data_IF_866552101156
#
_entry.id   IF_866552101156
#
_cell.length_a   1.000
_cell.length_b   1.000
_cell.length_c   1.000
_cell.angle_alpha   90.00
_cell.angle_beta   90.00
_cell.angle_gamma   90.00
#
_symmetry.space_group_name_H-M   'P 1'
#
loop_
_entity.id
_entity.type
_entity.pdbx_description
1 polymer ?
#
# COMPACT_ATOMS: atom_id res chain seq x y z
N UNK A 1 22.98 1.23 -8.98
CA UNK A 1 22.10 1.75 -7.63
C UNK A 1 21.42 0.76 -6.95
N UNK A 2 21.61 0.76 -6.01
CA UNK A 2 20.72 0.02 -4.51
C UNK A 2 19.22 -0.13 -4.99
N UNK A 3 18.67 -1.40 -5.47
CA UNK A 3 17.31 -1.39 -4.89
C UNK A 3 17.00 -1.08 -3.20
N UNK A 4 16.98 -0.21 -3.35
CA UNK A 4 15.94 -0.08 -1.95
C UNK A 4 14.64 -1.02 -1.24
N UNK A 5 15.52 -2.00 -0.59
CA UNK A 5 14.23 -2.59 -0.10
C UNK A 5 13.28 -2.40 0.42
N UNK A 6 12.11 -1.75 0.40
CA UNK A 6 10.79 -1.28 1.48
C UNK A 6 10.75 -2.25 2.36
N UNK A 7 11.73 -2.18 3.86
CA UNK A 7 11.66 -3.65 4.85
C UNK A 7 10.26 -3.29 5.79
N UNK A 8 9.63 -2.08 5.11
CA UNK A 8 7.91 -1.47 5.68
C UNK A 8 7.01 -1.20 4.71
N UNK A 9 5.91 -1.64 5.14
CA UNK A 9 4.59 -0.88 4.78
C UNK A 9 3.83 0.29 5.80
N UNK A 10 3.52 1.58 5.01
CA UNK A 10 2.70 2.78 5.61
C UNK A 10 1.47 1.92 5.88
N UNK A 11 1.47 1.94 7.14
CA UNK A 11 -0.05 1.60 7.44
C UNK A 11 -1.26 2.15 7.84
N UNK A 12 -0.59 3.74 8.52
CA UNK A 12 -1.35 4.81 8.48
C UNK A 12 -0.63 5.93 9.32
N UNK A 13 -1.62 6.66 9.90
CA UNK A 13 -0.75 8.02 10.56
C UNK A 13 -1.52 8.05 12.16
N UNK A 14 -0.84 8.26 12.59
CA UNK A 14 -1.36 9.03 14.16
C UNK A 14 -2.12 10.17 13.99
N UNK A 15 -3.59 10.14 14.67
CA UNK A 15 -4.23 11.25 14.62
C UNK A 15 -3.98 12.21 16.03
N UNK A 16 -5.32 12.44 16.92
CA UNK A 16 -5.25 13.21 17.74
C UNK A 16 -5.33 12.00 19.28
N UNK A 17 -4.91 12.68 20.45
CA UNK A 17 -5.19 12.28 21.80
C UNK A 17 -6.52 11.55 22.14
N UNK A 18 -6.69 10.79 22.40
CA UNK A 18 -7.64 10.37 23.01
C UNK A 18 -7.84 10.00 24.55
N UNK A 19 -8.80 10.83 25.29
CA UNK A 19 -8.72 11.05 26.98
C UNK A 19 -7.39 11.51 27.15
N UNK A 20 -6.97 10.53 28.56
CA UNK A 20 -6.11 11.68 29.34
C UNK A 20 -4.38 10.33 29.60
N UNK A 21 -4.60 9.08 29.23
CA UNK A 21 -4.09 7.50 29.26
C UNK A 21 -3.26 7.68 28.37
N UNK A 22 -3.13 8.19 27.57
CA UNK A 22 -1.81 7.96 26.21
C UNK A 22 -2.76 7.46 24.76
N UNK A 23 -3.94 7.31 24.81
CA UNK A 23 -4.46 6.81 24.06
C UNK A 23 -4.39 7.42 22.80
N UNK A 24 -4.81 6.85 21.82
CA UNK A 24 -4.14 7.49 20.38
C UNK A 24 -5.54 7.14 19.23
N UNK A 25 -6.18 8.22 18.70
CA UNK A 25 -6.59 7.96 17.23
C UNK A 25 -6.01 7.59 16.13
N UNK A 26 -5.82 6.52 15.42
CA UNK A 26 -5.15 6.14 14.31
C UNK A 26 -5.76 6.32 12.69
N UNK A 27 -5.71 7.58 11.72
CA UNK A 27 -6.25 7.08 10.63
C UNK A 27 -5.07 6.02 10.04
N UNK A 28 -6.11 4.75 9.57
CA UNK A 28 -5.53 3.79 8.66
C UNK A 28 -5.60 4.01 7.43
N UNK A 29 -4.29 3.25 6.71
CA UNK A 29 -4.23 3.61 5.29
C UNK A 29 -4.27 1.98 4.26
N UNK A 30 -4.32 1.57 5.31
CA UNK A 30 -4.01 -0.17 5.38
C UNK A 30 -5.79 -0.69 4.54
N UNK A 31 -5.72 -1.69 3.88
CA UNK A 31 -6.85 -2.35 3.41
C UNK A 31 -7.23 -3.75 4.51
N UNK A 32 -6.18 -3.78 5.35
CA UNK A 32 -6.08 -5.14 6.91
C UNK A 32 -6.11 -4.25 7.94
N UNK A 33 -7.06 -3.25 7.90
CA UNK A 33 -6.92 -2.53 8.87
C UNK A 33 -7.15 -3.43 10.24
N UNK A 34 -8.24 -4.33 10.24
CA UNK A 34 -8.65 -5.86 11.74
C UNK A 34 -7.64 -6.39 11.74
N UNK A 35 -6.17 -6.39 11.08
CA UNK A 35 -5.13 -7.23 11.17
C UNK A 35 -3.96 -6.83 12.43
N UNK A 36 -4.40 -5.33 12.66
CA UNK A 36 -3.74 -4.75 13.82
C UNK A 36 -4.30 -5.09 15.23
N UNK A 37 -2.93 -5.61 16.02
CA UNK A 37 -3.72 -5.94 17.59
C UNK A 37 -2.64 -6.03 18.39
N UNK A 38 -3.35 -5.96 19.62
CA UNK A 38 -2.25 -6.34 20.84
C UNK A 38 -1.03 -7.09 20.81
N UNK A 39 0.16 -6.33 21.53
CA UNK A 39 1.10 -7.20 20.97
C UNK A 39 2.58 -7.11 19.88
N UNK A 40 1.47 -5.96 18.51
CA UNK A 40 2.20 -5.92 17.00
C UNK A 40 2.95 -5.04 17.62
N UNK A 41 4.03 -5.22 16.97
CA UNK A 41 5.06 -3.87 16.61
C UNK A 41 5.53 -3.46 15.25
N UNK A 42 5.19 -1.95 15.50
CA UNK A 42 5.31 -1.06 14.68
C UNK A 42 6.27 -0.29 14.77
N UNK A 43 6.23 0.44 13.79
CA UNK A 43 7.45 1.12 13.28
C UNK A 43 6.81 2.77 12.89
N UNK A 44 7.92 4.05 13.52
CA UNK A 44 8.00 5.25 12.75
C UNK A 44 8.39 5.48 11.24
N UNK A 45 9.47 4.42 11.08
CA UNK A 45 9.80 4.72 9.85
C UNK A 45 10.21 3.64 9.12
N UNK A 46 10.33 3.77 8.13
CA UNK A 46 10.31 2.61 6.51
C UNK A 46 11.30 1.78 7.13
N UNK A 47 12.58 2.19 7.78
CA UNK A 47 14.21 0.80 7.63
C UNK A 47 13.53 0.03 9.11
N UNK A 48 12.41 0.19 9.70
CA UNK A 48 12.13 -0.29 10.70
C UNK A 48 13.01 -0.12 12.10
N UNK A 49 13.58 0.84 12.14
CA UNK A 49 14.46 0.95 13.11
C UNK A 49 14.07 1.81 14.55
N UNK A 50 12.60 2.56 13.94
CA UNK A 50 12.15 3.08 15.39
C UNK A 50 10.74 2.82 15.73
N UNK A 51 10.90 1.40 16.78
CA UNK A 51 9.98 0.28 17.00
C UNK A 51 9.22 1.65 17.72
N UNK A 52 7.47 1.09 18.22
CA UNK A 52 7.04 1.26 18.76
C UNK A 52 6.06 -0.17 19.28
N UNK A 53 5.61 -0.35 20.29
CA UNK A 53 4.72 -1.50 20.77
C UNK A 53 3.44 -1.60 21.15
N UNK A 54 2.42 -2.12 20.24
CA UNK A 54 0.77 -2.16 20.40
C UNK A 54 0.75 -2.39 21.97
N UNK A 55 0.18 -1.74 22.64
CA UNK A 55 -0.23 -2.27 24.00
C UNK A 55 -1.81 -2.93 24.07
N UNK A 56 -2.73 -2.21 23.44
CA UNK A 56 -3.93 -2.17 22.97
C UNK A 56 -4.41 -1.55 21.98
N UNK A 57 -5.46 -2.20 21.20
CA UNK A 57 -6.10 -1.50 20.10
C UNK A 57 -7.91 -2.13 20.58
N UNK A 58 -8.90 -1.04 20.35
CA UNK A 58 -10.22 -0.59 20.37
C UNK A 58 -10.93 0.09 19.28
N UNK A 59 -11.90 -0.26 18.88
CA UNK A 59 -12.53 0.45 17.45
C UNK A 59 -13.86 1.07 18.56
N UNK A 60 -13.32 2.58 18.28
CA UNK A 60 -14.76 3.51 17.99
C UNK A 60 -15.79 3.95 16.81
N UNK A 61 -16.55 3.58 17.14
CA UNK A 61 -17.94 3.96 16.04
C UNK A 61 -17.75 5.62 15.93
N UNK A 62 -17.85 5.65 14.61
CA UNK A 62 -17.65 7.93 14.66
C UNK A 62 -19.03 7.83 13.45
N UNK A 63 -19.89 8.11 13.34
CA UNK A 63 -21.36 8.39 12.34
C UNK A 63 -21.01 7.25 11.65
N UNK A 64 -20.94 7.21 10.22
CA UNK A 64 -20.44 5.29 9.83
C UNK A 64 -19.36 4.58 9.74
N UNK A 65 -18.75 5.16 10.11
CA UNK A 65 -17.18 4.59 9.98
C UNK A 65 -16.85 4.43 11.52
N UNK A 66 -15.97 3.28 11.37
CA UNK A 66 -15.10 2.97 12.65
C UNK A 66 -13.50 3.74 12.97
N UNK A 67 -13.15 3.64 13.98
CA UNK A 67 -11.64 4.31 13.97
C UNK A 67 -10.88 4.14 15.19
N UNK A 68 -9.78 3.17 15.22
CA UNK A 68 -8.97 2.58 15.84
C UNK A 68 -8.68 3.16 16.88
N UNK A 69 -8.53 3.22 18.30
CA UNK A 69 -8.23 3.93 19.03
C UNK A 69 -6.88 2.95 19.99
N UNK A 70 -5.80 3.14 19.73
CA UNK A 70 -4.68 2.44 20.22
C UNK A 70 -3.78 2.82 21.19
N UNK A 71 -3.28 2.13 21.89
CA UNK A 71 -2.65 2.25 23.33
C UNK A 71 -1.01 1.75 23.12
N UNK A 72 0.12 2.89 23.23
CA UNK A 72 0.86 2.57 22.88
C UNK A 72 2.02 2.07 24.04
N UNK A 73 3.18 1.41 24.16
CA UNK A 73 3.68 1.05 25.46
C UNK A 73 4.51 2.17 25.41
N UNK A 74 4.82 2.49 26.88
CA UNK A 74 5.23 3.91 27.10
C UNK A 74 4.53 5.24 26.71
N UNK A 75 3.75 5.06 25.54
CA UNK A 75 2.62 6.18 25.81
C UNK A 75 1.74 6.42 27.12
N UNK A 76 2.06 7.16 27.70
CA UNK A 76 0.75 7.09 29.29
C UNK A 76 0.44 8.22 29.75
N UNK A 77 0.94 9.36 28.73
CA UNK A 77 0.03 10.53 29.18
C UNK A 77 -0.28 11.19 27.70
N UNK A 78 -1.29 12.26 27.71
CA UNK A 78 -2.22 13.19 27.09
C UNK A 78 -0.55 13.52 26.30
N UNK A 79 0.13 14.31 26.58
CA UNK A 79 1.19 14.71 26.04
C UNK A 79 2.56 14.26 25.49
N UNK A 80 2.31 13.11 25.61
CA UNK A 80 3.09 12.05 25.17
C UNK A 80 2.56 11.69 23.91
N UNK A 81 1.04 11.63 23.65
CA UNK A 81 0.36 11.04 22.96
C UNK A 81 0.29 12.28 21.71
N UNK A 82 0.24 13.69 22.56
CA UNK A 82 0.20 14.77 21.47
C UNK A 82 2.03 14.98 20.51
N UNK A 83 2.98 14.32 21.42
CA UNK A 83 4.23 14.51 20.78
C UNK A 83 3.92 13.55 19.00
N UNK A 84 3.38 12.82 19.35
CA UNK A 84 3.32 11.47 17.97
C UNK A 84 2.08 11.96 17.02
N UNK A 85 1.62 12.88 16.87
CA UNK A 85 -0.02 13.74 16.34
C UNK A 85 1.40 13.70 14.96
N UNK A 86 0.23 12.90 14.18
CA UNK A 86 1.05 13.27 12.77
C UNK A 86 2.21 12.44 12.32
N UNK A 87 2.67 11.61 13.51
CA UNK A 87 3.53 10.24 12.68
C UNK A 87 3.39 9.20 11.93
N UNK A 88 3.40 9.04 10.65
CA UNK A 88 3.69 8.22 10.08
C UNK A 88 3.99 6.70 10.60
N UNK A 89 2.96 5.15 10.86
CA UNK A 89 3.00 3.93 11.06
C UNK A 89 2.97 3.58 10.22
N UNK A 90 4.83 2.50 10.17
CA UNK A 90 4.63 0.81 9.46
C UNK A 90 4.69 0.14 10.15
N UNK A 91 4.49 -1.30 9.24
CA UNK A 91 4.58 -2.48 9.40
C UNK A 91 5.75 -3.13 8.67
N UNK A 92 7.03 -3.87 9.51
CA UNK A 92 7.53 -5.04 8.37
C UNK A 92 6.86 -5.31 7.51
N UNK A 93 6.91 -5.96 5.99
CA UNK A 93 7.27 -6.71 5.10
C UNK A 93 6.44 -8.10 5.79
N UNK A 94 7.47 -8.36 7.05
CA UNK A 94 7.83 -9.98 7.03
C UNK A 94 6.60 -10.04 8.10
N UNK A 95 5.72 -9.10 8.72
CA UNK A 95 4.73 -9.38 9.60
C UNK A 95 3.58 -8.73 9.05
N UNK A 96 3.50 -8.59 7.97
CA UNK A 96 1.88 -8.52 6.71
C UNK A 96 1.47 -9.59 6.93
N UNK A 97 0.49 -9.09 6.84
CA UNK A 97 -1.12 -10.35 6.36
C UNK A 97 -0.67 -11.17 5.16
N UNK A 98 -0.60 -12.87 4.98
CA UNK A 98 -0.57 -13.54 4.16
C UNK A 98 -1.70 -13.05 3.31
N UNK A 99 -1.85 -12.49 1.73
CA UNK A 99 -2.34 -12.49 0.86
C UNK A 99 -3.37 -13.58 0.73
N UNK A 100 -4.24 -13.67 -0.28
CA UNK A 100 -4.88 -14.48 -1.07
C UNK A 100 -3.88 -14.88 -1.93
N UNK A 101 -4.11 -16.02 -2.79
CA UNK A 101 -3.17 -16.55 -4.16
C UNK A 101 -3.51 -15.14 -5.18
N UNK A 102 -4.20 -14.91 -5.28
CA UNK A 102 -5.23 -13.65 -6.39
C UNK A 102 -5.03 -12.33 -5.68
N UNK A 103 -4.30 -12.00 -4.75
CA UNK A 103 -4.22 -10.82 -4.11
C UNK A 103 -2.64 -10.28 -4.15
N UNK A 104 -2.25 -9.19 -4.18
CA UNK A 104 -0.96 -8.57 -3.75
C UNK A 104 -0.76 -7.23 -3.79
N UNK A 105 -0.12 -7.07 -2.73
CA UNK A 105 0.42 -5.38 -2.10
C UNK A 105 0.83 -4.56 -3.58
N UNK A 106 -0.04 -3.31 -3.42
CA UNK A 106 0.47 -2.09 -4.18
C UNK A 106 1.97 -2.03 -4.41
N UNK A 107 2.49 -1.85 -3.66
CA UNK A 107 4.07 -1.43 -2.91
C UNK A 107 4.61 -2.78 -3.58
N UNK A 108 4.19 -3.85 -4.27
CA UNK A 108 4.61 -5.21 -5.04
C UNK A 108 4.78 -4.81 -5.92
N UNK A 109 3.57 -4.45 -6.65
CA UNK A 109 2.95 -4.01 -8.57
C UNK A 109 4.30 -3.03 -8.62
N UNK A 110 4.27 -1.82 -7.97
CA UNK A 110 4.91 -0.85 -8.56
C UNK A 110 6.68 -0.73 -8.61
N UNK A 111 7.08 -0.72 -10.00
CA UNK A 111 7.84 -1.05 -10.55
C UNK A 111 7.81 -2.28 -10.80
N UNK A 112 6.96 -2.83 -11.67
CA UNK A 112 7.12 -3.78 -12.37
C UNK A 112 7.27 -3.63 -13.60
N UNK A 113 7.65 -4.18 -14.83
CA UNK A 113 8.17 -4.41 -16.22
C UNK A 113 6.81 -5.32 -16.56
N UNK A 114 6.46 -4.23 -17.68
CA UNK A 114 4.59 -4.90 -18.25
C UNK A 114 5.42 -5.37 -19.72
N UNK A 115 4.61 -6.18 -20.12
CA UNK A 115 5.13 -7.00 -21.26
C UNK A 115 3.64 -7.87 -21.85
N UNK A 116 3.93 -7.51 -23.33
CA UNK A 116 2.66 -8.44 -23.85
C UNK A 116 3.20 -10.09 -24.25
N UNK A 117 1.61 -10.33 -24.01
CA UNK A 117 2.14 -12.31 -24.56
C UNK A 117 3.55 -12.57 -25.38
N UNK A 118 4.18 -11.36 -26.40
CA UNK A 118 4.86 -11.61 -27.53
C UNK A 118 6.34 -11.03 -26.72
N UNK A 119 6.33 -11.58 -25.69
CA UNK A 119 7.14 -10.71 -24.73
C UNK A 119 8.24 -9.14 -25.45
N UNK A 120 6.86 -8.55 -26.10
CA UNK A 120 7.87 -7.14 -26.04
C UNK A 120 7.57 -6.14 -24.65
N UNK A 121 8.27 -5.66 -24.27
CA UNK A 121 8.16 -4.35 -23.47
C UNK A 121 7.21 -3.26 -24.04
N UNK A 122 6.26 -3.29 -22.83
CA UNK A 122 5.52 -1.67 -22.97
C UNK A 122 6.09 -0.36 -22.29
N UNK A 123 6.27 -1.08 -20.74
CA UNK A 123 6.66 0.24 -19.79
C UNK A 123 6.53 -0.72 -18.20
N UNK A 124 6.25 0.46 -17.46
CA UNK A 124 6.96 -0.14 -16.20
C UNK A 124 5.08 0.58 -15.30
N UNK A 125 4.98 -0.17 -14.27
CA UNK A 125 4.30 0.42 -13.17
C UNK A 125 4.52 1.39 -12.87
N UNK A 126 3.72 2.32 -12.32
CA UNK A 126 3.98 3.72 -11.92
C UNK A 126 3.39 3.93 -10.86
N UNK A 127 2.21 3.47 -10.80
CA UNK A 127 0.75 3.49 -9.70
C UNK A 127 -0.45 2.85 -10.07
N UNK A 128 -0.81 2.34 -9.20
CA UNK A 128 -2.08 1.55 -8.64
C UNK A 128 -3.33 2.29 -8.70
N UNK A 129 -4.04 2.75 -9.35
CA UNK A 129 -5.63 2.95 -9.27
C UNK A 129 -6.61 2.66 -8.51
N UNK A 130 -7.20 2.59 -7.45
CA UNK A 130 -8.63 1.90 -7.14
C UNK A 130 -9.74 2.47 -8.13
N UNK A 131 -10.48 1.90 -8.70
CA UNK A 131 -11.72 2.22 -9.22
C UNK A 131 -12.92 1.26 -8.49
N UNK A 132 -14.22 1.86 -8.76
CA UNK A 132 -15.36 0.84 -8.18
C UNK A 132 -15.05 -0.37 -8.62
N UNK A 133 -15.41 -0.99 -9.90
CA UNK A 133 -15.55 -1.69 -10.59
C UNK A 133 -14.02 -2.80 -10.47
N UNK A 134 -13.21 -2.03 -10.71
CA UNK A 134 -11.85 -2.45 -10.74
C UNK A 134 -10.52 -2.40 -10.74
N UNK A 135 -9.20 -2.34 -10.01
CA UNK A 135 -7.95 -1.71 -10.26
C UNK A 135 -7.01 -1.36 -11.44
N UNK A 136 -6.93 -0.30 -11.91
CA UNK A 136 -6.25 0.15 -12.79
C UNK A 136 -4.40 0.12 -12.47
N UNK A 137 -3.66 -0.87 -12.86
CA UNK A 137 -2.42 -0.38 -12.98
C UNK A 137 -1.94 1.10 -14.25
N UNK A 138 -1.41 2.06 -13.45
CA UNK A 138 -1.24 3.25 -14.60
C UNK A 138 0.55 2.44 -14.88
N UNK A 139 0.44 2.88 -15.99
CA UNK A 139 2.05 2.17 -16.82
C UNK A 139 2.35 3.36 -17.26
N UNK A 140 4.06 3.63 -17.15
CA UNK A 140 4.27 4.68 -17.65
C UNK A 140 5.17 3.97 -19.02
N UNK A 141 4.37 4.39 -20.58
CA UNK A 141 5.23 3.90 -21.33
C UNK A 141 6.56 4.58 -21.77
N UNK A 142 7.51 3.39 -21.84
CA UNK A 142 8.66 3.54 -22.51
C UNK A 142 9.13 2.97 -23.65
N UNK A 143 8.02 1.77 -24.51
CA UNK A 143 8.41 1.32 -25.49
C UNK A 143 8.10 2.58 -26.97
N UNK A 144 8.81 3.34 -27.84
CA UNK A 144 7.98 4.15 -28.31
C UNK A 144 7.79 3.14 -29.87
N UNK A 145 7.69 2.29 -30.12
CA UNK A 145 7.53 1.56 -31.19
C UNK A 145 5.49 1.38 -31.34
N UNK A 146 5.60 1.41 -29.88
CA UNK A 146 3.89 0.88 -29.26
C UNK A 146 3.02 2.22 -30.18
N UNK A 147 2.34 2.48 -30.73
CA UNK A 147 1.41 3.48 -30.61
C UNK A 147 0.31 3.13 -30.01
N UNK A 148 0.60 3.54 -28.56
CA UNK A 148 -0.63 3.13 -27.88
C UNK A 148 -0.90 5.10 -27.56
N UNK A 149 -2.28 5.65 -28.53
CA UNK A 149 -2.50 6.86 -28.39
C UNK A 149 -3.14 7.24 -27.24
N UNK A 150 -2.51 7.69 -26.32
CA UNK A 150 -2.68 8.38 -24.99
C UNK A 150 -2.09 9.45 -24.60
N UNK A 151 -2.28 10.69 -24.27
CA UNK A 151 -2.41 11.88 -23.78
C UNK A 151 -1.06 12.22 -23.28
N UNK A 152 -0.82 13.62 -23.35
CA UNK A 152 0.05 14.20 -22.91
C UNK A 152 1.16 13.44 -21.88
N UNK A 153 0.56 12.78 -20.91
CA UNK A 153 1.41 12.12 -19.35
C UNK A 153 1.95 10.68 -19.74
N UNK A 154 1.98 10.13 -21.31
CA UNK A 154 2.61 8.73 -21.12
C UNK A 154 2.02 7.54 -20.60
N UNK A 155 1.44 7.94 -19.46
CA UNK A 155 0.47 6.85 -18.85
C UNK A 155 -0.35 6.38 -19.03
N UNK A 156 -0.56 4.65 -19.52
CA UNK A 156 -1.50 4.23 -19.76
C UNK A 156 -2.16 3.42 -18.56
N UNK A 157 -3.43 3.44 -18.89
CA UNK A 157 -4.17 2.94 -17.72
C UNK A 157 -4.11 1.42 -18.25
N UNK A 158 -4.28 -0.05 -16.96
CA UNK A 158 -4.68 -1.30 -17.53
C UNK A 158 -5.61 -1.91 -16.38
N UNK A 159 -7.32 -2.09 -16.89
CA UNK A 159 -7.72 -2.67 -15.48
C UNK A 159 -7.15 -4.16 -15.20
N UNK A 160 -7.00 -4.36 -13.84
CA UNK A 160 -6.19 -5.82 -13.10
C UNK A 160 -7.45 -6.65 -13.71
N UNK A 161 -7.91 -7.50 -14.59
CA UNK A 161 -8.73 -8.28 -15.12
C UNK A 161 -8.37 -9.58 -15.86
N UNK A 162 -8.96 -10.20 -15.70
CA UNK A 162 -8.64 -11.63 -16.66
C UNK A 162 -7.73 -11.22 -18.30
N UNK A 163 -9.00 -10.49 -18.84
CA UNK A 163 -9.42 -10.22 -20.49
C UNK A 163 -7.93 -9.51 -20.42
N UNK A 164 -7.26 -8.88 -19.81
CA UNK A 164 -6.01 -8.06 -19.97
C UNK A 164 -4.54 -8.74 -19.45
N UNK A 165 -4.90 -9.12 -18.20
CA UNK A 165 -3.52 -9.68 -17.49
C UNK A 165 -3.72 -11.28 -17.53
N UNK A 166 -2.39 -11.71 -18.33
CA UNK A 166 -1.93 -12.89 -18.24
C UNK A 166 -1.54 -13.34 -17.10
N UNK A 167 -0.38 -12.50 -16.21
CA UNK A 167 0.33 -12.99 -15.01
C UNK A 167 0.83 -11.96 -14.77
N UNK A 168 0.59 -11.99 -13.32
CA UNK A 168 1.79 -11.24 -12.23
C UNK A 168 2.77 -11.87 -11.93
N UNK A 169 4.11 -11.99 -11.98
CA UNK A 169 5.17 -12.63 -11.17
C UNK A 169 5.64 -11.67 -10.38
N UNK A 170 5.20 -11.18 -9.11
CA UNK A 170 6.62 -10.24 -8.19
C UNK A 170 7.43 -10.29 -7.73
N UNK A 171 8.24 -11.86 -7.99
CA UNK A 171 9.52 -12.14 -7.84
C UNK A 171 10.25 -11.51 -8.73
N UNK A 172 10.18 -11.72 -10.30
CA UNK A 172 10.89 -11.21 -11.16
C UNK A 172 9.98 -9.88 -11.90
N UNK A 173 9.69 -9.45 -10.66
CA UNK A 173 9.05 -8.05 -11.47
C UNK A 173 8.61 -7.46 -12.68
N UNK A 174 7.77 -8.42 -12.73
CA UNK A 174 7.27 -9.03 -14.31
C UNK A 174 5.51 -8.85 -14.25
N UNK A 175 5.13 -8.37 -14.83
CA UNK A 175 3.30 -8.61 -15.38
C UNK A 175 3.32 -8.28 -17.02
N UNK A 176 2.67 -9.73 -17.48
CA UNK A 176 2.17 -10.37 -18.35
C UNK A 176 0.88 -9.97 -19.14
N UNK A 177 0.63 -9.44 -20.24
CA UNK A 177 -0.72 -9.17 -20.45
C UNK A 177 -0.75 -9.68 -21.49
N UNK A 178 -2.53 -10.28 -21.56
CA UNK A 178 -2.62 -10.75 -22.89
C UNK A 178 -3.27 -10.22 -23.96
N UNK A 179 -3.69 -8.68 -24.20
CA UNK A 179 -3.98 -7.54 -24.67
C UNK A 179 -3.72 -6.49 -24.64
N UNK A 180 -3.29 -5.59 -24.77
CA UNK A 180 -3.56 -3.99 -24.67
C UNK A 180 -5.02 -3.43 -24.90
N UNK A 181 -5.12 -2.75 -24.06
CA UNK A 181 -6.45 -2.57 -23.84
C UNK A 181 -6.78 -1.19 -25.43
N UNK A 182 -7.75 -1.72 -26.07
CA UNK A 182 -7.92 -0.87 -27.20
C UNK A 182 -8.60 0.54 -26.22
N UNK A 183 -8.50 1.66 -25.52
CA UNK A 183 -9.57 2.96 -25.72
C UNK A 183 -9.91 3.59 -27.22
N UNK A 184 -10.96 3.73 -27.40
CA UNK A 184 -11.49 4.31 -28.18
C UNK A 184 -12.15 5.86 -27.97
#
# INVERSE_FOLDING_TARGET
>A
MSEVSVDARLIGVIGKPHGIKGEITVVLLTDYPKTIKSGDILFFDEKCTKKIDVESIRWKKIKRSYMPVIKFKGIDSRNDAENLKGASLFRSVKDSPKLKEDECWVDDIINCMVYTKNNIFVGKVVNVEKFAANDNLAVKIENKDLDIRDSDSNIFYIPVIEIYIESINLKDKKIILKKIPEYI
#
